data_IF_914777401413
#
_entry.id   IF_914777401413
#
_cell.length_a   1.000
_cell.length_b   1.000
_cell.length_c   1.000
_cell.angle_alpha   90.00
_cell.angle_beta   90.00
_cell.angle_gamma   90.00
#
_symmetry.space_group_name_H-M   'P 1'
#
loop_
_entity.id
_entity.type
_entity.pdbx_description
1 polymer ?
#
# COMPACT_ATOMS: atom_id res chain seq x y z
N UNK A 1 -17.31 -9.74 -4.00
CA UNK A 1 -16.91 -9.61 -5.21
C UNK A 1 -15.28 -9.02 -5.56
N UNK A 2 -14.55 -9.73 -5.85
CA UNK A 2 -13.25 -8.55 -6.09
C UNK A 2 -12.76 -8.35 -7.44
N UNK A 3 -13.26 -6.77 -8.17
CA UNK A 3 -13.67 -7.24 -9.98
C UNK A 3 -12.31 -7.19 -10.28
N UNK A 4 -11.16 -7.89 -9.40
CA UNK A 4 -10.24 -7.84 -10.82
C UNK A 4 -9.45 -9.47 -10.53
N UNK A 5 -10.42 -10.63 -10.31
CA UNK A 5 -10.15 -11.39 -9.94
C UNK A 5 -10.85 -12.69 -11.08
N UNK A 6 -10.43 -12.68 -12.41
CA UNK A 6 -11.59 -13.74 -12.90
C UNK A 6 -11.50 -15.25 -12.89
N UNK A 7 -12.04 -16.17 -13.83
CA UNK A 7 -12.60 -17.09 -13.18
C UNK A 7 -10.78 -18.08 -13.35
N UNK A 8 -10.03 -17.48 -14.71
CA UNK A 8 -8.92 -18.13 -14.78
C UNK A 8 -8.12 -18.12 -13.72
N UNK A 9 -7.76 -16.78 -12.67
CA UNK A 9 -6.76 -16.64 -11.53
C UNK A 9 -7.95 -17.21 -10.50
N UNK A 10 -9.11 -17.60 -10.73
CA UNK A 10 -9.81 -18.18 -9.34
C UNK A 10 -9.76 -20.01 -9.18
N UNK A 11 -9.46 -20.41 -10.88
CA UNK A 11 -9.07 -21.87 -11.06
C UNK A 11 -7.53 -22.14 -10.76
N UNK A 12 -7.18 -21.33 -11.06
CA UNK A 12 -4.85 -21.07 -10.65
C UNK A 12 -5.06 -21.60 -8.78
N UNK A 13 -5.79 -20.34 -8.20
CA UNK A 13 -5.97 -20.59 -6.90
C UNK A 13 -6.03 -21.55 -6.31
N UNK A 14 -7.23 -21.99 -7.05
CA UNK A 14 -7.65 -23.61 -6.55
C UNK A 14 -6.72 -24.78 -6.89
N UNK A 15 -6.45 -25.16 -7.92
CA UNK A 15 -5.16 -25.50 -8.19
C UNK A 15 -3.81 -25.83 -7.40
N UNK A 16 -3.33 -24.80 -7.08
CA UNK A 16 -1.85 -24.20 -6.02
C UNK A 16 -3.06 -24.95 -4.82
N UNK A 17 -3.57 -24.67 -4.13
CA UNK A 17 -4.24 -25.65 -3.19
C UNK A 17 -4.63 -26.80 -3.13
N UNK A 18 -4.56 -27.58 -4.43
CA UNK A 18 -5.16 -28.76 -4.72
C UNK A 18 -3.46 -30.05 -4.87
N UNK A 19 -2.38 -28.89 -4.88
CA UNK A 19 -1.50 -29.64 -5.28
C UNK A 19 -0.78 -30.07 -3.62
N UNK A 20 -0.28 -31.65 -2.90
CA UNK A 20 -0.17 -31.64 -1.91
C UNK A 20 1.30 -30.89 -1.32
N UNK A 21 2.28 -30.77 -2.89
CA UNK A 21 3.40 -29.66 -2.44
C UNK A 21 3.32 -28.71 -1.96
N UNK A 22 2.26 -27.99 -2.53
CA UNK A 22 2.21 -26.84 -2.24
C UNK A 22 1.73 -26.72 -0.63
N UNK A 23 1.21 -27.47 0.30
CA UNK A 23 0.42 -27.52 1.23
C UNK A 23 1.19 -27.79 2.09
N UNK A 24 2.65 -28.50 1.66
CA UNK A 24 3.79 -28.89 2.72
C UNK A 24 4.50 -27.84 2.42
N UNK A 25 4.69 -27.34 1.65
CA UNK A 25 5.36 -25.32 1.24
C UNK A 25 4.67 -24.50 2.86
N UNK A 26 3.23 -24.36 2.82
CA UNK A 26 2.60 -23.96 3.92
C UNK A 26 2.50 -24.43 4.84
N UNK A 27 2.65 -25.41 5.25
CA UNK A 27 2.98 -25.95 6.67
C UNK A 27 4.53 -25.97 6.81
N UNK A 28 5.04 -25.62 6.06
CA UNK A 28 6.86 -25.77 6.46
C UNK A 28 6.73 -24.12 7.10
N UNK A 29 6.36 -22.94 6.34
CA UNK A 29 5.80 -21.78 6.39
C UNK A 29 5.32 -21.85 8.03
N UNK A 30 4.23 -21.83 8.44
CA UNK A 30 3.51 -21.88 9.18
C UNK A 30 4.14 -22.23 10.43
N UNK A 31 5.06 -23.97 10.67
CA UNK A 31 5.76 -23.87 11.38
C UNK A 31 7.15 -23.07 11.72
N UNK A 32 7.59 -22.68 11.00
CA UNK A 32 8.73 -21.82 10.99
C UNK A 32 7.93 -20.16 11.51
N UNK A 33 6.65 -20.01 12.25
CA UNK A 33 6.63 -18.85 12.42
C UNK A 33 5.73 -17.81 11.88
N UNK A 34 5.70 -18.05 10.07
CA UNK A 34 5.15 -16.91 9.34
C UNK A 34 3.48 -16.77 9.54
N UNK A 35 3.04 -15.54 9.93
CA UNK A 35 1.94 -15.31 10.46
C UNK A 35 0.95 -15.04 9.13
N UNK A 36 0.30 -16.06 8.51
CA UNK A 36 -0.68 -15.35 7.34
C UNK A 36 -1.69 -14.87 7.64
N UNK A 37 -1.94 -14.22 8.75
CA UNK A 37 -3.19 -13.73 9.11
C UNK A 37 -2.96 -12.14 8.86
N UNK A 38 -3.53 -10.97 8.39
CA UNK A 38 -3.53 -9.55 8.78
C UNK A 38 -4.06 -9.58 9.75
N UNK A 39 -3.76 -9.68 11.13
CA UNK A 39 -4.59 -8.97 12.48
C UNK A 39 -3.90 -8.06 12.68
N UNK A 40 -3.47 -6.92 11.96
CA UNK A 40 -3.57 -5.52 12.68
C UNK A 40 -4.99 -5.31 12.80
N UNK A 41 -5.52 -4.57 14.09
CA UNK A 41 -6.47 -3.44 13.56
C UNK A 41 -6.40 -2.66 12.34
N UNK A 42 -7.35 -2.24 11.76
CA UNK A 42 -7.66 -0.89 10.77
C UNK A 42 -7.09 -0.24 11.84
N UNK A 43 -5.71 0.52 12.09
CA UNK A 43 -5.21 1.54 13.10
C UNK A 43 -5.59 3.09 12.60
N UNK A 44 -7.26 2.79 13.11
CA UNK A 44 -8.00 3.50 12.69
C UNK A 44 -7.09 5.44 13.18
N UNK A 45 -6.04 5.56 13.76
CA UNK A 45 -5.65 6.55 14.43
C UNK A 45 -4.10 6.61 13.47
N UNK A 46 -3.72 6.12 12.57
CA UNK A 46 -2.61 6.14 11.71
C UNK A 46 -2.77 7.71 10.93
N UNK A 47 -1.75 8.52 10.90
CA UNK A 47 -1.73 9.77 9.65
C UNK A 47 -2.34 10.00 8.76
N UNK A 48 -2.07 8.82 7.81
CA UNK A 48 -2.45 8.58 6.65
C UNK A 48 -4.65 7.69 6.37
N UNK A 49 -4.79 7.22 7.92
CA UNK A 49 -6.02 6.86 7.23
C UNK A 49 -7.29 7.13 7.10
N UNK A 50 -7.60 6.63 6.37
CA UNK A 50 -8.73 7.42 5.56
C UNK A 50 -8.51 7.67 3.71
N UNK A 51 -6.88 8.10 3.93
CA UNK A 51 -6.66 8.89 2.89
C UNK A 51 -5.81 7.76 1.53
N UNK A 52 -6.60 8.14 0.68
CA UNK A 52 -6.41 7.22 -1.00
C UNK A 52 -5.27 8.26 -1.76
N UNK A 53 -3.76 7.66 -2.07
CA UNK A 53 -3.40 8.91 -2.86
C UNK A 53 -2.75 7.70 -4.04
N UNK A 54 -2.29 8.13 -5.19
CA UNK A 54 -2.42 7.69 -6.36
C UNK A 54 -1.11 8.14 -7.26
N UNK A 55 0.16 7.66 -7.07
CA UNK A 55 1.57 7.69 -7.64
C UNK A 55 1.35 7.82 -9.46
N UNK A 56 1.55 8.68 -9.90
CA UNK A 56 1.72 8.79 -11.80
C UNK A 56 2.86 9.85 -11.61
N UNK A 57 3.70 9.32 -12.96
CA UNK A 57 4.98 9.44 -13.75
C UNK A 57 6.40 8.72 -12.88
N UNK A 58 7.76 9.21 -13.19
CA UNK A 58 8.58 8.86 -12.96
C UNK A 58 9.32 9.54 -11.92
N UNK A 59 8.99 8.67 -10.59
CA UNK A 59 9.73 9.25 -9.47
C UNK A 59 11.57 9.43 -9.77
N UNK A 60 11.94 10.29 -8.82
CA UNK A 60 13.18 10.77 -9.12
C UNK A 60 14.13 10.29 -7.83
N UNK A 61 13.39 10.72 -6.59
CA UNK A 61 13.85 10.97 -4.67
C UNK A 61 14.05 9.37 -4.76
N UNK A 62 12.45 8.51 -4.64
CA UNK A 62 12.31 7.38 -3.74
C UNK A 62 11.89 6.17 -5.07
N UNK A 63 11.73 5.47 -4.65
CA UNK A 63 11.31 4.07 -5.09
C UNK A 63 9.76 4.21 -4.83
N UNK A 64 8.88 4.03 -6.16
CA UNK A 64 7.18 3.97 -6.45
C UNK A 64 7.41 2.71 -5.20
N UNK A 65 7.85 1.87 -5.40
CA UNK A 65 7.69 0.48 -4.04
C UNK A 65 7.61 1.12 -2.48
N UNK A 66 8.76 1.93 -2.81
CA UNK A 66 8.89 2.48 -1.09
C UNK A 66 7.59 3.30 -0.72
N UNK A 67 7.40 4.29 -1.53
CA UNK A 67 6.53 5.06 -1.23
C UNK A 67 5.13 4.70 -1.00
N UNK A 68 3.93 3.69 -2.08
CA UNK A 68 3.18 2.51 -1.75
C UNK A 68 3.49 1.99 -0.61
N UNK A 69 4.76 1.08 0.20
CA UNK A 69 4.84 0.58 1.27
C UNK A 69 4.55 1.70 2.58
N UNK A 70 5.18 2.65 2.62
CA UNK A 70 5.14 3.94 3.28
C UNK A 70 3.83 4.52 3.58
N UNK A 71 2.77 4.69 2.36
CA UNK A 71 1.59 5.30 2.25
C UNK A 71 0.64 3.94 3.37
N UNK A 72 1.05 2.46 3.29
CA UNK A 72 0.47 1.58 3.80
C UNK A 72 1.00 1.50 5.26
N UNK A 73 1.99 1.65 5.42
CA UNK A 73 2.52 1.73 7.03
C UNK A 73 2.12 2.63 7.56
N UNK A 74 1.57 3.76 7.38
CA UNK A 74 0.72 5.15 7.75
C UNK A 74 -0.36 4.83 7.72
N UNK A 75 -1.14 3.80 7.49
CA UNK A 75 -2.49 3.59 7.49
C UNK A 75 -3.39 4.17 6.27
N UNK A 76 -2.45 4.96 4.95
CA UNK A 76 -3.10 5.13 4.19
C UNK A 76 -3.09 4.24 2.99
N UNK A 77 -3.87 4.53 1.82
CA UNK A 77 -4.02 3.03 0.53
C UNK A 77 -2.99 4.45 -0.73
N UNK A 78 -2.64 3.24 -0.90
CA UNK A 78 -2.30 3.64 -2.42
C UNK A 78 -2.95 2.90 -3.40
N UNK A 79 -2.94 3.68 -4.41
CA UNK A 79 -4.14 3.71 -5.81
C UNK A 79 -3.32 3.55 -7.12
N UNK A 80 -3.56 2.83 -7.87
CA UNK A 80 -3.64 2.55 -9.42
C UNK A 80 -3.67 3.44 -10.11
N UNK A 81 -5.26 4.25 -10.02
CA UNK A 81 -5.86 5.07 -10.58
C UNK A 81 -6.47 6.03 -10.55
N UNK A 82 -6.77 7.45 -10.42
CA UNK A 82 -7.75 8.18 -9.96
C UNK A 82 -9.15 8.58 -10.37
N UNK A 83 -9.75 8.17 -8.86
CA UNK A 83 -11.17 7.87 -8.62
C UNK A 83 -11.15 9.20 -8.00
N UNK A 84 -13.05 9.17 -7.20
CA UNK A 84 -13.39 10.13 -6.54
C UNK A 84 -12.94 10.09 -5.44
N UNK A 85 -12.58 8.92 -4.92
CA UNK A 85 -12.03 8.62 -3.59
C UNK A 85 -10.87 8.96 -3.52
N UNK A 86 -9.84 9.26 -4.36
CA UNK A 86 -8.67 9.63 -4.29
C UNK A 86 -8.33 10.99 -3.71
N UNK A 87 -7.54 10.84 -2.46
CA UNK A 87 -7.53 12.11 -1.48
C UNK A 87 -6.23 12.75 -2.19
N UNK A 88 -5.33 12.42 -3.07
CA UNK A 88 -4.65 13.00 -3.40
C UNK A 88 -3.61 12.37 -5.01
N UNK A 89 -3.11 12.84 -5.59
CA UNK A 89 -2.34 12.43 -6.73
C UNK A 89 -0.49 13.15 -6.29
N UNK A 90 -0.12 12.01 -6.19
CA UNK A 90 1.62 12.00 -6.44
C UNK A 90 2.33 12.59 -7.71
N UNK A 91 2.78 13.16 -8.18
CA UNK A 91 3.38 13.74 -9.85
C UNK A 91 4.60 13.92 -9.25
N UNK A 92 5.15 12.54 -10.21
CA UNK A 92 6.98 12.57 -10.64
C UNK A 92 6.92 13.41 -12.05
N UNK A 93 7.83 13.47 -12.81
CA UNK A 93 8.28 13.83 -14.10
C UNK A 93 7.35 12.84 -15.11
N UNK A 94 6.74 13.25 -16.20
CA UNK A 94 5.99 12.58 -17.12
C UNK A 94 4.77 12.45 -16.57
N UNK A 95 3.92 12.90 -15.44
CA UNK A 95 3.01 12.40 -15.32
C UNK A 95 1.60 11.48 -16.24
N UNK A 96 1.47 11.87 -17.71
CA UNK A 96 1.02 10.98 -18.45
C UNK A 96 -0.74 11.75 -18.25
N UNK A 97 -1.32 10.56 -18.25
CA UNK A 97 -2.80 10.80 -18.61
C UNK A 97 -3.73 10.92 -17.24
N UNK A 98 -2.78 11.15 -16.28
CA UNK A 98 -3.70 10.74 -14.72
C UNK A 98 -3.56 12.48 -14.18
N UNK A 99 -3.03 13.21 -14.20
CA UNK A 99 -3.07 14.07 -14.37
C UNK A 99 -4.04 15.39 -14.44
N UNK A 100 -4.61 14.92 -15.88
CA UNK A 100 -5.42 15.44 -16.69
C UNK A 100 -6.54 14.86 -16.13
N UNK A 101 -6.77 14.14 -15.53
CA UNK A 101 -7.76 13.55 -14.65
C UNK A 101 -8.27 13.85 -13.25
N UNK A 102 -6.56 13.92 -12.65
CA UNK A 102 -7.17 14.52 -11.00
C UNK A 102 -7.63 15.90 -11.19
N UNK A 103 -6.80 16.80 -11.92
CA UNK A 103 -7.69 17.89 -12.68
C UNK A 103 -8.87 18.64 -13.00
N UNK A 104 -9.36 17.12 -13.85
CA UNK A 104 -10.71 17.55 -13.94
C UNK A 104 -12.29 16.82 -13.03
N UNK A 105 -10.98 16.25 -11.73
CA UNK A 105 -11.70 15.93 -10.36
C UNK A 105 -11.69 16.83 -9.79
N UNK A 106 -10.77 18.00 -9.91
CA UNK A 106 -10.06 18.86 -8.47
C UNK A 106 -9.57 17.89 -7.39
N UNK A 107 -9.11 17.14 -7.48
CA UNK A 107 -7.84 16.29 -6.39
C UNK A 107 -6.97 17.21 -6.62
N UNK A 108 -6.22 17.60 -5.12
CA UNK A 108 -5.40 18.20 -5.22
C UNK A 108 -4.00 17.19 -5.96
N UNK A 109 -2.89 18.30 -6.15
CA UNK A 109 -1.86 17.29 -6.71
C UNK A 109 -0.34 17.80 -5.89
N UNK A 110 0.29 16.65 -5.41
CA UNK A 110 1.54 16.62 -5.10
C UNK A 110 2.75 16.66 -5.26
N UNK A 111 3.69 17.00 -5.56
CA UNK A 111 5.38 16.63 -6.11
C UNK A 111 5.75 15.20 -5.20
N UNK A 112 6.77 15.32 -5.45
CA UNK A 112 7.21 14.18 -4.88
C UNK A 112 7.82 14.84 -3.19
N UNK A 113 8.63 15.70 -3.53
CA UNK A 113 9.33 16.48 -2.02
C UNK A 113 8.44 16.94 -0.74
N UNK A 114 7.20 17.20 -2.04
CA UNK A 114 5.65 17.83 -1.02
C UNK A 114 5.26 16.12 -0.16
N UNK A 115 5.53 15.18 -0.81
CA UNK A 115 5.01 14.33 -0.60
C UNK A 115 5.98 13.73 0.45
N UNK A 116 7.51 13.50 0.03
CA UNK A 116 8.16 13.44 1.42
C UNK A 116 7.90 13.95 2.89
N UNK A 117 7.61 15.19 2.28
CA UNK A 117 7.20 16.02 3.88
C UNK A 117 6.61 16.08 4.73
N UNK A 118 5.10 14.70 4.08
CA UNK A 118 4.17 14.53 4.61
C UNK A 118 4.23 13.36 5.31
N UNK A 119 5.07 12.39 4.44
CA UNK A 119 5.52 10.93 4.79
C UNK A 119 6.47 11.63 6.53
N UNK A 120 7.52 12.24 6.24
CA UNK A 120 8.46 12.42 7.55
C UNK A 120 7.48 12.97 8.60
N UNK A 121 6.55 14.18 8.55
CA UNK A 121 5.84 14.85 9.27
C UNK A 121 4.76 13.52 10.33
N UNK A 122 4.19 12.53 9.09
CA UNK A 122 3.33 11.51 9.46
C UNK A 122 4.11 10.40 10.69
N UNK A 123 5.70 10.19 9.85
CA UNK A 123 6.52 9.51 10.77
C UNK A 123 6.98 9.93 12.14
N UNK A 124 7.20 11.15 12.08
CA UNK A 124 7.21 11.81 13.62
C UNK A 124 6.23 11.81 14.10
N UNK A 125 4.84 11.76 13.79
CA UNK A 125 3.39 11.94 14.60
C UNK A 125 2.95 10.31 15.08
N UNK A 126 4.03 9.49 14.74
CA UNK A 126 3.19 8.01 15.14
C UNK A 126 3.93 8.23 16.28
N UNK A 127 3.38 6.90 17.29
CA UNK A 127 3.89 6.78 18.59
C UNK A 127 4.85 5.60 18.36
N UNK A 128 6.24 5.47 18.51
CA UNK A 128 6.73 4.59 18.65
C UNK A 128 6.87 3.41 19.34
N UNK A 129 6.36 2.60 19.04
CA UNK A 129 5.71 1.24 20.18
C UNK A 129 7.38 0.60 20.53
N UNK A 130 8.09 1.34 21.56
CA UNK A 130 9.58 0.85 21.84
C UNK A 130 8.96 -0.45 22.60
N UNK A 131 8.65 -1.14 22.49
CA UNK A 131 8.29 -2.43 23.05
C UNK A 131 8.71 -3.95 22.46
N UNK A 132 10.16 -4.08 21.79
CA UNK A 132 10.66 -5.22 21.61
C UNK A 132 12.21 -5.37 21.79
N UNK A 133 12.95 -4.48 23.06
CA UNK A 133 14.14 -4.68 23.12
C UNK A 133 13.93 -4.96 24.79
N UNK A 134 13.43 -6.47 25.37
CA UNK A 134 13.65 -6.74 27.01
C UNK A 134 13.12 -8.07 26.46
N UNK A 135 14.39 -8.90 27.44
CA UNK A 135 14.84 -9.52 28.01
C UNK A 135 15.44 -10.93 26.98
N UNK A 136 16.56 -11.31 27.05
CA UNK A 136 17.70 -12.76 27.07
C UNK A 136 17.84 -13.55 26.33
#
# INVERSE_FOLDING_TARGET
>A
NIPSIGPKVSDGILAFFRQPQNLRIIEKLQKAGVQMNATGPLRQDLPLSGKEFVITGKLEISGRQELETKIRLLGGKAASDVTKKTTYLIVGIDPGSKLARAQALGIPILNETQFLDILNKAESATPVNNQQISLL
#
